data_IF_444231068094
#
_entry.id   IF_444231068094
#
_cell.length_a   1.000
_cell.length_b   1.000
_cell.length_c   1.000
_cell.angle_alpha   90.00
_cell.angle_beta   90.00
_cell.angle_gamma   90.00
#
_symmetry.space_group_name_H-M   'P 1'
#
loop_
_entity.id
_entity.type
_entity.pdbx_description
1 polymer ?
#
# COMPACT_ATOMS: atom_id res chain seq x y z
N UNK A 1 12.26 41.66 -33.82
CA UNK A 1 12.60 39.96 -33.84
C UNK A 1 11.47 39.68 -33.60
N UNK A 2 10.94 38.79 -34.27
CA UNK A 2 9.41 38.16 -33.95
C UNK A 2 10.49 36.36 -34.25
N UNK A 3 10.71 36.13 -33.08
CA UNK A 3 10.87 34.69 -32.81
C UNK A 3 9.75 33.72 -33.08
N UNK A 4 10.11 32.69 -34.08
CA UNK A 4 9.14 31.52 -34.13
C UNK A 4 9.61 30.82 -33.42
N UNK A 5 8.31 30.49 -32.81
CA UNK A 5 8.14 28.97 -31.56
C UNK A 5 7.72 28.27 -32.28
N UNK A 6 8.77 26.92 -32.74
CA UNK A 6 8.63 25.95 -33.02
C UNK A 6 7.57 25.21 -31.87
N UNK A 7 6.81 25.21 -31.83
CA UNK A 7 5.75 24.09 -31.43
C UNK A 7 6.10 22.83 -31.95
N UNK A 8 7.00 21.55 -30.94
CA UNK A 8 7.24 20.47 -31.49
C UNK A 8 5.88 19.87 -30.69
N UNK A 9 5.36 18.74 -31.73
CA UNK A 9 3.81 17.99 -30.85
C UNK A 9 4.75 17.02 -30.23
N UNK A 10 4.84 17.32 -29.18
CA UNK A 10 4.92 16.67 -27.92
C UNK A 10 4.13 14.90 -28.48
N UNK A 11 4.94 14.07 -28.04
CA UNK A 11 4.77 12.54 -28.38
C UNK A 11 4.73 11.58 -27.06
N UNK A 12 3.64 10.41 -27.00
CA UNK A 12 3.84 10.02 -26.01
C UNK A 12 5.39 9.12 -25.24
N UNK A 13 6.26 9.30 -26.63
CA UNK A 13 7.53 8.57 -26.47
C UNK A 13 8.26 9.73 -25.56
N UNK A 14 8.13 10.99 -25.52
CA UNK A 14 8.94 12.02 -24.84
C UNK A 14 8.17 11.91 -23.51
N UNK A 15 6.86 11.85 -23.50
CA UNK A 15 6.23 11.95 -22.39
C UNK A 15 6.98 10.43 -21.42
N UNK A 16 6.54 9.24 -21.85
CA UNK A 16 7.69 8.23 -21.32
C UNK A 16 9.06 8.65 -20.68
N UNK A 17 9.56 9.39 -21.80
CA UNK A 17 11.15 9.94 -21.37
C UNK A 17 11.02 10.94 -20.13
N UNK A 18 10.26 11.72 -19.88
CA UNK A 18 9.93 12.71 -19.20
C UNK A 18 9.47 11.76 -18.11
N UNK A 19 8.62 10.67 -18.04
CA UNK A 19 8.45 10.39 -16.57
C UNK A 19 9.74 9.80 -16.07
N UNK A 20 10.20 8.60 -16.82
CA UNK A 20 11.59 7.97 -17.04
C UNK A 20 12.54 8.45 -15.88
N UNK A 21 12.93 10.09 -16.38
CA UNK A 21 14.02 10.82 -16.47
C UNK A 21 13.43 11.96 -14.66
N UNK A 22 12.08 11.80 -14.59
CA UNK A 22 11.97 12.24 -13.02
C UNK A 22 11.75 11.24 -12.47
N UNK A 23 11.66 10.33 -12.58
CA UNK A 23 11.68 8.79 -11.81
C UNK A 23 13.03 9.00 -10.96
N UNK A 24 14.09 8.65 -12.29
CA UNK A 24 15.40 8.51 -11.90
C UNK A 24 16.12 9.80 -10.97
N UNK A 25 15.52 10.96 -11.72
CA UNK A 25 16.33 12.21 -10.64
C UNK A 25 15.52 12.35 -9.11
N UNK A 26 14.28 12.11 -8.67
CA UNK A 26 13.82 11.60 -7.56
C UNK A 26 14.59 10.77 -6.62
N UNK A 27 14.53 9.21 -7.32
CA UNK A 27 15.75 8.24 -6.39
C UNK A 27 17.06 8.86 -6.27
N UNK A 28 18.07 9.40 -7.71
CA UNK A 28 19.22 9.43 -7.20
C UNK A 28 19.09 11.06 -5.87
N UNK A 29 18.29 11.76 -6.14
CA UNK A 29 18.26 12.73 -5.02
C UNK A 29 18.06 11.92 -3.50
N UNK A 30 17.28 11.20 -3.53
CA UNK A 30 16.94 10.03 -2.32
C UNK A 30 18.30 9.63 -2.08
N UNK A 31 19.16 8.58 -3.07
CA UNK A 31 20.25 7.74 -3.06
C UNK A 31 21.74 8.71 -2.08
N UNK A 32 21.09 10.01 -2.29
CA UNK A 32 22.81 10.85 -1.64
C UNK A 32 22.87 10.52 -0.67
N UNK A 33 21.88 10.38 0.59
CA UNK A 33 21.57 10.36 1.92
C UNK A 33 21.71 8.75 2.51
N UNK A 34 20.19 8.02 2.00
CA UNK A 34 19.78 6.31 2.24
C UNK A 34 19.25 6.12 0.75
N UNK A 35 19.36 4.58 0.97
CA UNK A 35 18.16 3.87 0.26
C UNK A 35 16.74 4.42 -0.07
N UNK A 36 16.21 4.55 -1.16
CA UNK A 36 14.92 4.92 -1.26
C UNK A 36 14.05 3.79 -0.47
N UNK A 37 13.26 4.46 0.01
CA UNK A 37 12.16 3.16 1.30
C UNK A 37 11.17 3.18 0.02
N UNK A 38 11.04 1.45 0.83
CA UNK A 38 10.20 0.14 -0.24
C UNK A 38 8.61 0.89 -0.56
N UNK A 39 8.17 2.01 0.55
CA UNK A 39 6.55 2.75 -0.04
C UNK A 39 6.65 3.53 -1.17
N UNK A 40 7.87 3.90 -0.89
CA UNK A 40 8.00 5.10 -1.91
C UNK A 40 8.00 4.54 -3.49
N UNK A 41 9.08 4.02 -3.22
CA UNK A 41 9.83 3.07 -4.67
C UNK A 41 8.33 2.42 -5.87
N UNK A 42 6.95 1.95 -4.72
CA UNK A 42 6.14 1.60 -5.19
C UNK A 42 5.39 2.88 -6.06
N UNK A 43 5.24 3.95 -5.39
CA UNK A 43 4.92 5.11 -5.69
C UNK A 43 5.56 5.67 -6.96
N UNK A 44 7.07 5.66 -7.48
CA UNK A 44 7.86 6.22 -8.33
C UNK A 44 7.37 5.08 -8.98
N UNK A 45 7.61 3.74 -9.04
CA UNK A 45 6.89 2.83 -9.86
C UNK A 45 5.84 3.11 -10.84
N UNK A 46 5.01 3.72 -10.15
CA UNK A 46 3.32 4.06 -10.57
C UNK A 46 3.57 5.23 -11.44
N UNK A 47 4.63 6.33 -10.91
CA UNK A 47 4.75 7.55 -12.15
C UNK A 47 5.30 7.14 -13.38
N UNK A 48 6.16 5.86 -13.20
CA UNK A 48 7.21 5.49 -14.76
C UNK A 48 6.30 4.72 -15.16
N UNK A 49 4.99 4.21 -14.89
CA UNK A 49 4.47 3.24 -16.03
C UNK A 49 3.60 4.05 -16.33
N UNK A 50 3.34 5.90 -16.51
CA UNK A 50 3.03 6.81 -16.74
C UNK A 50 1.40 7.16 -16.31
N UNK A 51 1.16 8.37 -16.38
CA UNK A 51 -0.30 9.10 -15.24
C UNK A 51 -1.08 8.58 -15.62
N UNK A 52 -1.58 8.30 -16.61
CA UNK A 52 -2.64 8.93 -17.24
C UNK A 52 -3.59 7.26 -17.06
N UNK A 53 -4.99 7.86 -16.24
CA UNK A 53 -5.94 7.11 -15.69
C UNK A 53 -5.46 6.60 -13.97
N UNK A 54 -4.04 6.92 -13.82
CA UNK A 54 -3.90 6.48 -12.82
C UNK A 54 -3.66 7.50 -11.78
N UNK A 55 -3.73 9.13 -12.13
CA UNK A 55 -3.46 10.42 -11.66
C UNK A 55 -3.87 10.57 -10.16
N UNK A 56 -5.61 10.17 -9.67
CA UNK A 56 -6.07 9.71 -8.58
C UNK A 56 -5.00 9.10 -7.42
N UNK A 57 -4.60 8.00 -8.07
CA UNK A 57 -4.16 7.36 -7.16
C UNK A 57 -2.56 7.59 -6.89
N UNK A 58 -1.38 8.01 -7.86
CA UNK A 58 -0.36 9.02 -7.37
C UNK A 58 -0.79 10.28 -6.93
N UNK A 59 -1.51 11.15 -6.82
CA UNK A 59 -2.29 12.43 -6.07
C UNK A 59 -2.55 11.72 -4.61
N UNK A 60 -3.32 10.67 -4.08
CA UNK A 60 -3.30 10.05 -2.84
C UNK A 60 -2.76 8.89 -2.83
N UNK A 61 -1.60 8.95 -2.88
CA UNK A 61 -1.40 7.61 -2.45
C UNK A 61 -0.83 7.70 -0.60
N UNK A 62 -0.77 6.06 -0.45
CA UNK A 62 -0.16 6.08 0.66
C UNK A 62 0.71 6.26 1.26
N UNK A 63 2.28 6.42 0.97
CA UNK A 63 3.46 6.53 0.99
C UNK A 63 3.42 8.07 1.36
N UNK A 64 2.30 8.80 0.50
CA UNK A 64 2.45 10.35 0.45
C UNK A 64 1.27 10.79 2.02
N UNK A 65 0.50 9.83 2.54
CA UNK A 65 -0.47 10.02 3.27
C UNK A 65 0.47 10.58 4.53
N UNK A 66 -0.13 10.93 5.76
CA UNK A 66 0.41 10.64 7.08
C UNK A 66 0.02 9.26 7.61
N UNK A 67 1.19 8.80 8.72
CA UNK A 67 0.96 7.10 9.18
C UNK A 67 -0.68 6.59 9.23
N UNK A 68 -1.28 7.70 10.11
CA UNK A 68 -2.47 7.49 10.54
C UNK A 68 -3.79 7.37 9.94
N UNK A 69 -3.19 8.36 8.71
CA UNK A 69 -4.13 8.39 7.65
C UNK A 69 -4.43 7.13 6.41
N UNK A 70 -3.37 6.63 6.45
CA UNK A 70 -2.56 5.40 5.65
C UNK A 70 -3.17 3.90 6.39
N UNK A 71 -3.37 4.06 7.96
CA UNK A 71 -3.54 3.12 8.94
C UNK A 71 -4.93 3.07 8.85
N UNK A 72 -5.69 4.22 8.79
CA UNK A 72 -7.31 4.64 8.25
C UNK A 72 -7.77 3.20 7.35
N UNK A 73 -7.04 4.21 6.54
CA UNK A 73 -7.60 3.05 4.76
C UNK A 73 -7.63 1.75 4.86
N UNK A 74 -6.13 1.56 5.37
CA UNK A 74 -6.04 -0.01 5.31
C UNK A 74 -6.84 -1.16 6.29
N UNK A 75 -7.28 -0.12 6.91
CA UNK A 75 -8.25 -1.28 7.85
C UNK A 75 -9.85 -0.66 7.30
N UNK A 76 -10.16 0.43 6.57
CA UNK A 76 -11.22 0.52 6.06
C UNK A 76 -11.30 -0.88 4.34
N UNK A 77 -9.90 -0.83 3.99
CA UNK A 77 -9.87 -1.22 3.08
C UNK A 77 -9.63 -2.78 2.72
N UNK A 78 -9.55 -3.26 4.51
CA UNK A 78 -9.95 -4.48 4.66
C UNK A 78 -10.96 -5.43 4.65
N UNK A 79 -11.89 -3.83 5.47
CA UNK A 79 -13.10 -4.30 5.64
C UNK A 79 -13.83 -4.74 4.37
N UNK A 80 -13.51 -3.69 3.33
CA UNK A 80 -14.67 -3.25 2.19
C UNK A 80 -14.06 -5.08 1.13
N UNK A 81 -12.37 -5.69 1.18
CA UNK A 81 -12.10 -6.79 1.35
C UNK A 81 -12.87 -8.17 1.56
N UNK A 82 -13.17 -7.85 3.24
CA UNK A 82 -13.71 -9.29 3.58
C UNK A 82 -15.21 -9.02 2.85
N UNK A 83 -16.31 -8.10 2.36
CA UNK A 83 -17.25 -7.88 1.98
C UNK A 83 -17.36 -8.31 0.53
N UNK A 84 -16.05 -8.42 -0.28
CA UNK A 84 -15.53 -8.69 -1.31
C UNK A 84 -15.44 -10.06 -1.72
N UNK A 85 -15.14 -10.75 -0.68
CA UNK A 85 -14.98 -12.34 -0.60
C UNK A 85 -16.16 -13.02 -0.77
N UNK A 86 -17.07 -12.17 -0.30
CA UNK A 86 -18.85 -12.61 -0.15
C UNK A 86 -19.58 -12.36 -1.64
N UNK A 87 -19.52 -11.25 -1.60
CA UNK A 87 -19.97 -10.36 -2.80
C UNK A 87 -19.51 -10.49 -4.42
N UNK A 88 -18.23 -10.98 -4.43
CA UNK A 88 -17.55 -10.76 -5.62
C UNK A 88 -16.47 -12.00 -5.76
N UNK A 89 -16.17 -13.31 -5.48
CA UNK A 89 -14.68 -14.16 -5.12
C UNK A 89 -13.99 -13.98 -6.28
N UNK A 90 -13.82 -13.58 -7.39
CA UNK A 90 -13.55 -13.84 -8.72
C UNK A 90 -12.41 -12.31 -8.33
N UNK A 91 -12.74 -11.08 -7.83
CA UNK A 91 -12.80 -9.70 -7.81
C UNK A 91 -11.42 -10.00 -6.60
N UNK A 92 -11.91 -11.05 -5.62
CA UNK A 92 -11.46 -11.45 -4.40
C UNK A 92 -10.15 -11.93 -4.70
N UNK A 93 -10.19 -13.12 -5.14
CA UNK A 93 -8.88 -13.89 -5.52
C UNK A 93 -8.13 -13.32 -6.43
N UNK A 94 -8.70 -12.65 -7.50
CA UNK A 94 -7.95 -11.25 -8.21
C UNK A 94 -6.93 -10.69 -7.01
N UNK A 95 -7.28 -9.98 -6.16
CA UNK A 95 -6.23 -9.13 -5.44
C UNK A 95 -5.58 -9.98 -4.67
N UNK A 96 -6.19 -11.16 -4.50
CA UNK A 96 -4.40 -12.16 -3.58
C UNK A 96 -3.63 -12.47 -3.86
N UNK A 97 -4.55 -12.89 -5.54
CA UNK A 97 -3.24 -13.24 -6.52
C UNK A 97 -1.75 -11.94 -6.88
N UNK A 98 -2.46 -10.81 -6.72
CA UNK A 98 -1.44 -9.61 -6.64
C UNK A 98 -0.34 -9.36 -5.62
N UNK A 99 -0.54 -10.51 -4.93
CA UNK A 99 0.21 -10.38 -2.97
C UNK A 99 0.61 -11.64 -2.93
N UNK A 100 1.98 -13.08 -4.35
CA UNK A 100 1.95 -13.44 -4.00
C UNK A 100 3.59 -14.12 -2.99
N UNK A 101 3.89 -12.53 -2.89
CA UNK A 101 4.85 -12.45 -1.74
C UNK A 101 4.41 -12.82 -0.11
N UNK A 102 3.44 -13.09 -0.23
CA UNK A 102 2.44 -13.38 1.07
C UNK A 102 1.94 -14.67 1.47
N UNK A 103 2.73 -15.52 0.33
CA UNK A 103 2.26 -16.96 0.50
C UNK A 103 2.49 -17.94 1.59
N UNK A 104 3.61 -17.20 2.29
CA UNK A 104 4.54 -17.77 3.40
C UNK A 104 4.56 -16.62 4.74
N UNK A 105 3.79 -15.73 4.82
CA UNK A 105 4.08 -14.75 5.87
C UNK A 105 4.18 -14.88 7.28
N UNK A 106 3.32 -16.04 7.44
CA UNK A 106 3.50 -16.41 8.90
C UNK A 106 4.49 -17.32 9.66
N UNK A 107 5.43 -17.73 8.20
CA UNK A 107 7.05 -18.02 9.29
C UNK A 107 7.57 -17.05 10.14
N UNK A 108 8.23 -17.59 10.96
CA UNK A 108 9.18 -16.98 11.64
C UNK A 108 10.16 -15.29 11.17
N UNK A 109 9.79 -15.92 10.25
CA UNK A 109 11.19 -14.59 9.33
C UNK A 109 10.17 -13.48 9.13
N UNK A 110 9.25 -13.40 9.02
CA UNK A 110 8.37 -12.45 8.24
C UNK A 110 8.13 -11.49 9.37
N UNK A 111 7.47 -11.70 10.26
CA UNK A 111 6.70 -10.96 11.45
C UNK A 111 8.20 -10.44 12.88
N UNK A 112 8.93 -10.53 12.38
CA UNK A 112 10.80 -9.87 13.33
C UNK A 112 9.85 -8.61 14.16
N UNK A 113 9.17 -7.89 13.97
CA UNK A 113 8.88 -6.95 15.10
C UNK A 113 8.32 -7.59 16.12
N UNK A 114 8.23 -7.29 17.53
CA UNK A 114 8.00 -7.81 18.65
C UNK A 114 6.11 -7.28 18.47
N UNK A 115 5.67 -5.82 17.85
CA UNK A 115 4.38 -5.84 18.00
C UNK A 115 4.01 -7.02 17.09
N UNK A 116 4.19 -6.92 15.83
CA UNK A 116 3.52 -8.17 14.92
C UNK A 116 3.51 -9.15 15.66
N UNK A 117 4.81 -9.78 16.15
CA UNK A 117 5.06 -11.34 16.82
C UNK A 117 3.88 -11.62 17.74
N UNK A 118 3.60 -10.31 18.71
CA UNK A 118 2.69 -10.26 20.26
C UNK A 118 1.59 -10.57 19.08
N UNK A 119 1.00 -9.95 18.09
CA UNK A 119 -0.62 -9.36 17.77
C UNK A 119 -1.06 -10.89 17.09
N UNK A 120 0.58 -11.87 16.04
CA UNK A 120 0.23 -12.94 15.56
C UNK A 120 -0.13 -14.05 16.48
N UNK A 121 0.50 -14.22 17.98
CA UNK A 121 0.00 -14.88 19.01
C UNK A 121 -0.88 -14.40 19.75
N UNK A 122 -1.69 -13.30 19.29
CA UNK A 122 -2.67 -12.45 20.31
C UNK A 122 -3.98 -14.15 20.55
N UNK A 123 -4.75 -14.24 21.45
CA UNK A 123 -5.65 -15.12 21.50
C UNK A 123 -7.58 -14.74 21.61
N UNK A 124 -8.35 -14.43 20.72
CA UNK A 124 -9.36 -14.22 20.74
C UNK A 124 -10.19 -13.92 21.88
N UNK A 125 -10.14 -12.60 22.48
CA UNK A 125 -10.71 -12.41 23.71
C UNK A 125 -12.17 -13.24 23.68
N UNK A 126 -12.61 -13.12 22.97
CA UNK A 126 -14.08 -13.99 23.00
C UNK A 126 -14.09 -16.16 23.08
N UNK A 127 -12.94 -16.34 22.68
CA UNK A 127 -13.23 -18.04 22.46
C UNK A 127 -12.36 -18.11 23.49
N UNK A 128 -11.11 -17.85 23.81
CA UNK A 128 -9.83 -18.08 23.94
C UNK A 128 -9.20 -18.66 23.59
N UNK A 129 -9.29 -18.79 21.49
CA UNK A 129 -8.34 -19.57 20.99
C UNK A 129 -7.30 -18.59 20.08
N UNK A 130 -6.43 -19.31 19.88
CA UNK A 130 -5.34 -18.66 19.20
C UNK A 130 -5.95 -18.61 17.43
N UNK A 131 -5.92 -17.49 16.55
CA UNK A 131 -6.39 -17.39 15.41
C UNK A 131 -5.87 -18.41 14.67
N UNK A 132 -6.33 -19.01 13.56
CA UNK A 132 -5.87 -19.12 12.35
C UNK A 132 -5.87 -18.01 11.52
N UNK A 133 -4.83 -18.14 10.89
CA UNK A 133 -4.32 -17.10 10.13
C UNK A 133 -4.30 -17.60 8.31
N UNK A 134 -4.91 -16.84 7.83
CA UNK A 134 -4.50 -17.38 6.23
C UNK A 134 -3.35 -17.04 5.44
N UNK A 135 -2.98 -18.09 4.51
CA UNK A 135 -1.28 -18.01 4.21
C UNK A 135 -1.78 -16.47 2.86
N UNK A 136 -1.97 -15.49 3.16
CA UNK A 136 -1.78 -14.50 2.56
C UNK A 136 -2.14 -13.71 2.74
N UNK A 137 -2.44 -12.18 2.09
CA UNK A 137 -2.80 -10.93 2.28
C UNK A 137 -3.85 -10.74 3.56
N UNK A 138 -4.63 -11.51 3.47
CA UNK A 138 -5.77 -11.61 4.41
C UNK A 138 -5.41 -11.86 5.82
N UNK A 139 -4.35 -12.80 5.84
CA UNK A 139 -3.71 -13.03 7.17
C UNK A 139 -3.02 -11.67 7.81
N UNK A 140 -1.92 -11.29 6.95
CA UNK A 140 -1.43 -10.15 7.01
C UNK A 140 -2.06 -9.05 8.03
N UNK A 141 -3.07 -8.81 7.04
CA UNK A 141 -4.19 -7.36 7.16
C UNK A 141 -4.79 -7.61 8.52
N UNK A 142 -5.23 -8.78 9.10
CA UNK A 142 -5.88 -9.58 10.10
C UNK A 142 -4.92 -9.28 11.33
N UNK A 143 -4.03 -9.73 11.39
CA UNK A 143 -2.52 -9.41 12.48
C UNK A 143 -2.37 -7.91 12.33
N UNK A 144 -1.98 -7.16 11.46
CA UNK A 144 -2.38 -5.76 11.62
C UNK A 144 -3.29 -5.01 11.93
N UNK A 145 -4.69 -5.52 11.97
CA UNK A 145 -6.06 -5.27 12.70
C UNK A 145 -6.15 -5.56 13.94
N UNK A 146 -5.17 -7.04 14.72
CA UNK A 146 -5.11 -7.11 15.85
C UNK A 146 -4.22 -6.28 16.48
N UNK A 147 -3.13 -5.99 16.21
CA UNK A 147 -2.24 -4.53 16.46
C UNK A 147 -3.05 -3.37 17.50
N UNK A 148 -3.79 -3.21 16.75
CA UNK A 148 -5.31 -1.93 17.05
C UNK A 148 -5.49 -2.59 17.96
N UNK A 149 -5.85 -3.38 18.42
CA UNK A 149 -7.01 -4.61 19.56
C UNK A 149 -6.21 -4.68 20.86
N UNK A 150 -4.57 -4.89 20.01
CA UNK A 150 -3.77 -4.78 21.44
C UNK A 150 -3.43 -4.24 22.26
N UNK A 151 -2.64 -4.58 23.49
CA UNK A 151 -1.86 -3.21 24.04
C UNK A 151 -1.23 -1.96 23.14
N UNK A 152 -0.69 -2.85 22.14
CA UNK A 152 -0.50 -1.80 20.66
C UNK A 152 -1.22 -0.50 20.72
N UNK A 153 -2.49 -0.62 20.74
CA UNK A 153 -3.33 -0.02 20.35
C UNK A 153 -2.98 1.55 20.77
N UNK A 154 -2.35 2.00 21.07
CA UNK A 154 -1.34 3.77 21.83
C UNK A 154 -0.53 3.26 20.89
N UNK A 155 -0.22 2.57 20.06
CA UNK A 155 0.55 3.28 18.52
C UNK A 155 -0.21 3.36 17.63
N UNK A 156 -1.25 3.37 17.61
CA UNK A 156 -1.68 3.57 16.28
C UNK A 156 -1.53 4.44 15.20
N UNK A 157 -0.87 5.66 15.23
CA UNK A 157 -0.58 6.38 14.86
C UNK A 157 1.17 6.28 14.36
N UNK A 158 1.72 4.78 14.24
CA UNK A 158 2.87 4.17 14.37
C UNK A 158 2.49 2.83 13.55
N UNK A 159 1.19 2.55 13.49
CA UNK A 159 0.62 1.12 13.22
C UNK A 159 1.26 0.57 11.10
N UNK A 160 1.34 1.67 10.86
CA UNK A 160 1.92 1.38 9.18
C UNK A 160 3.36 1.45 9.27
N UNK A 161 4.03 1.97 10.17
CA UNK A 161 5.02 2.01 9.76
C UNK A 161 5.61 0.25 10.54
N UNK A 162 4.97 -0.06 11.82
CA UNK A 162 5.54 -1.38 12.11
C UNK A 162 5.20 -2.13 11.50
N UNK A 163 3.80 -2.46 10.42
CA UNK A 163 3.50 -3.33 9.29
C UNK A 163 4.83 -3.05 8.33
N UNK A 164 5.30 -1.79 7.92
CA UNK A 164 6.26 -1.32 6.72
C UNK A 164 7.55 -1.83 7.22
N UNK A 165 7.47 -2.05 8.14
CA UNK A 165 8.99 -2.41 8.71
C UNK A 165 9.16 -4.42 8.55
N UNK A 166 8.10 -5.07 9.02
CA UNK A 166 7.74 -6.39 8.44
C UNK A 166 7.63 -6.64 7.10
N UNK A 167 6.77 -5.72 6.46
CA UNK A 167 6.26 -6.07 5.19
C UNK A 167 5.94 -4.51 4.24
N UNK A 168 7.59 -4.61 3.82
CA UNK A 168 8.44 -3.42 3.05
C UNK A 168 7.38 -3.01 1.71
N UNK A 169 6.38 -2.10 1.43
CA UNK A 169 5.27 -1.56 0.65
C UNK A 169 4.35 -2.41 0.24
N UNK A 170 4.25 -2.88 1.52
CA UNK A 170 2.86 -3.52 1.59
C UNK A 170 2.09 -2.68 0.85
N UNK A 171 1.63 -1.81 2.14
CA UNK A 171 0.18 -0.61 2.18
C UNK A 171 -0.10 -0.21 0.76
N UNK A 172 1.20 0.22 0.31
CA UNK A 172 1.21 0.90 -0.92
C UNK A 172 0.57 -0.09 -2.05
N UNK A 173 1.42 -1.10 -2.24
CA UNK A 173 0.99 -2.84 -3.30
C UNK A 173 -0.97 -2.79 -3.01
N UNK A 174 -1.02 -2.95 -1.50
CA UNK A 174 -2.67 -3.20 -1.41
C UNK A 174 -3.39 -1.99 -1.92
N UNK A 175 -3.02 -0.47 -1.65
CA UNK A 175 -4.01 0.11 -2.25
C UNK A 175 -3.97 -0.21 -3.92
N UNK A 176 -2.70 0.19 -4.58
CA UNK A 176 -2.79 -0.38 -5.88
C UNK A 176 -3.45 -1.35 -6.38
N UNK A 177 -3.53 -2.37 -5.28
CA UNK A 177 -4.67 -3.84 -6.11
C UNK A 177 -6.27 -3.08 -5.98
N UNK A 178 -6.43 -2.62 -4.74
CA UNK A 178 -7.60 -2.27 -4.84
C UNK A 178 -8.00 -1.02 -6.03
N UNK A 179 -6.74 -0.67 -6.31
CA UNK A 179 -7.50 0.40 -7.27
C UNK A 179 -7.77 0.00 -8.87
N UNK A 180 -6.65 -1.18 -9.13
CA UNK A 180 -6.90 -2.57 -10.10
C UNK A 180 -8.01 -3.05 -10.01
N UNK A 181 -8.83 -3.14 -8.86
CA UNK A 181 -10.10 -3.77 -8.60
C UNK A 181 -10.97 -2.95 -8.62
N UNK A 182 -10.70 -1.27 -8.67
CA UNK A 182 -11.74 -0.76 -9.54
C UNK A 182 -12.62 -0.37 -7.92
N UNK A 183 -11.90 -0.73 -7.07
CA UNK A 183 -12.72 -0.19 -5.71
C UNK A 183 -12.08 0.84 -5.16
N UNK A 184 -10.97 1.74 -5.28
CA UNK A 184 -10.68 2.88 -4.91
C UNK A 184 -11.54 3.95 -4.61
N UNK A 185 -12.31 4.36 -5.40
CA UNK A 185 -13.52 5.35 -5.62
C UNK A 185 -14.69 5.75 -4.11
N UNK A 186 -14.26 3.49 -3.66
CA UNK A 186 -14.63 3.60 -2.13
C UNK A 186 -14.72 5.19 -1.45
N UNK A 187 -13.40 4.95 -1.20
CA UNK A 187 -12.78 5.55 0.02
C UNK A 187 -12.50 7.47 -0.05
N UNK A 188 -12.95 7.72 -0.63
CA UNK A 188 -12.95 9.42 -0.74
C UNK A 188 -11.84 9.90 -0.43
N UNK A 189 -10.69 9.73 -0.94
CA UNK A 189 -9.61 9.83 -0.46
C UNK A 189 -9.11 11.57 -0.28
N UNK A 190 -10.02 12.07 -1.09
CA UNK A 190 -10.04 13.63 -1.86
C UNK A 190 -10.17 14.01 -0.35
N UNK A 191 -11.43 13.62 0.38
CA UNK A 191 -11.86 14.11 1.52
C UNK A 191 -11.50 13.54 2.91
N UNK A 192 -10.63 12.45 2.91
CA UNK A 192 -10.02 11.74 3.70
C UNK A 192 -8.50 12.45 4.08
N UNK A 193 -7.82 13.14 2.88
CA UNK A 193 -6.89 13.70 2.62
C UNK A 193 -6.57 15.85 2.47
N UNK A 194 -7.46 15.53 2.95
CA UNK A 194 -7.66 17.12 3.19
C UNK A 194 -7.68 18.09 3.90
#
# INVERSE_FOLDING_TARGET
MTGIVHLFPYSRLDGGLDYTALVSSIEQFMTLRELVPPHLRVWLDLIGEGVNGVEYLIRYHTSLMEPRQAFDFVLEARNVLDQVRVLDPLVFDMIISLHPELADWDTDSYCVNWYMDAARRYADSRTGKAFEFAHDLTGVLTVGRNCSAHPARYLKNFMVLILEDDFPGLVARFQRSIFRAGLLPIFQLDITMA
#
